data_IF_943295676698
#
_entry.id   IF_943295676698
#
_cell.length_a   1.000
_cell.length_b   1.000
_cell.length_c   1.000
_cell.angle_alpha   90.00
_cell.angle_beta   90.00
_cell.angle_gamma   90.00
#
_symmetry.space_group_name_H-M   'P 1'
#
loop_
_entity.id
_entity.type
_entity.pdbx_description
1 polymer ?
#
# COMPACT_ATOMS: atom_id res chain seq x y z
N UNK A 1 -6.98 -10.41 -2.56
CA UNK A 1 -6.53 -8.77 -3.25
C UNK A 1 -8.02 -7.83 -3.32
N UNK A 2 -8.28 -6.57 -3.27
CA UNK A 2 -8.99 -5.87 -4.03
C UNK A 2 -8.26 -4.80 -4.49
N UNK A 3 -9.33 -3.29 -4.66
CA UNK A 3 -8.47 -2.54 -5.24
C UNK A 3 -9.87 -1.43 -5.24
N UNK A 4 -9.50 -0.28 -4.65
CA UNK A 4 -10.66 0.96 -4.47
C UNK A 4 -11.73 0.80 -5.34
N UNK A 5 -11.75 0.33 -6.58
CA UNK A 5 -12.89 0.34 -8.08
C UNK A 5 -13.79 -1.32 -7.40
N UNK A 6 -13.37 -2.01 -6.55
CA UNK A 6 -13.94 -2.98 -6.00
C UNK A 6 -15.15 -2.82 -5.29
N UNK A 7 -16.32 -3.45 -5.42
CA UNK A 7 -17.91 -2.87 -5.08
C UNK A 7 -17.95 -3.38 -3.89
N UNK A 8 -18.95 -2.93 -2.77
CA UNK A 8 -18.90 -3.12 -1.38
C UNK A 8 -18.61 -4.58 -1.06
N UNK A 9 -19.83 -5.05 -1.79
CA UNK A 9 -20.06 -6.92 -1.27
C UNK A 9 -19.18 -7.42 -1.59
N UNK A 10 -17.76 -7.10 -2.56
CA UNK A 10 -16.97 -7.90 -2.77
C UNK A 10 -15.68 -7.58 -2.33
N UNK A 11 -16.05 -6.49 -1.74
CA UNK A 11 -14.99 -6.66 -0.30
C UNK A 11 -14.76 -7.22 1.01
N UNK A 12 -16.35 -7.28 1.81
CA UNK A 12 -16.90 -7.51 2.23
C UNK A 12 -16.92 -8.98 2.40
N UNK A 13 -16.95 -9.38 1.15
CA UNK A 13 -16.36 -11.04 0.83
C UNK A 13 -15.83 -11.25 1.14
N UNK A 14 -14.55 -10.89 0.42
CA UNK A 14 -12.88 -10.78 0.43
C UNK A 14 -12.41 -11.11 1.63
N UNK A 15 -12.94 -9.93 3.05
CA UNK A 15 -12.81 -9.72 4.02
C UNK A 15 -12.81 -11.28 4.66
N UNK A 16 -14.28 -11.53 4.56
CA UNK A 16 -14.61 -12.59 5.30
C UNK A 16 -13.87 -13.96 4.99
N UNK A 17 -13.22 -13.89 3.91
CA UNK A 17 -12.59 -14.99 2.95
C UNK A 17 -11.36 -15.78 3.39
N UNK A 18 -10.68 -14.35 3.75
CA UNK A 18 -9.43 -13.75 3.65
C UNK A 18 -8.94 -14.36 5.27
N UNK A 19 -7.68 -14.39 5.73
CA UNK A 19 -6.88 -14.51 6.51
C UNK A 19 -5.71 -13.56 6.88
N UNK A 20 -5.10 -13.10 8.11
CA UNK A 20 -4.20 -12.55 8.21
C UNK A 20 -4.20 -10.88 7.87
N UNK A 21 -4.48 -10.87 6.25
CA UNK A 21 -4.64 -9.40 6.03
C UNK A 21 -5.04 -9.29 4.63
N UNK A 22 -5.74 -8.28 4.30
CA UNK A 22 -6.54 -7.82 2.84
C UNK A 22 -5.37 -7.42 2.10
N UNK A 23 -4.92 -7.48 1.23
CA UNK A 23 -4.19 -6.40 -0.07
C UNK A 23 -4.79 -5.81 -0.92
N UNK A 24 -4.90 -4.86 -0.45
CA UNK A 24 -5.60 -3.65 -1.63
C UNK A 24 -4.11 -2.95 -2.23
N UNK A 25 -4.34 -2.79 -3.58
CA UNK A 25 -3.65 -2.01 -4.08
C UNK A 25 -4.37 -1.16 -4.93
N UNK A 26 -3.34 0.42 -4.44
CA UNK A 26 -3.49 1.63 -4.51
C UNK A 26 -3.84 1.98 -6.03
N UNK A 27 -5.17 2.52 -6.89
CA UNK A 27 -4.65 2.97 -8.11
C UNK A 27 -4.79 2.08 -8.98
N UNK A 28 -5.94 2.51 -10.43
CA UNK A 28 -5.95 1.78 -11.50
C UNK A 28 -4.42 2.39 -12.59
N UNK A 29 -3.70 1.04 -12.26
CA UNK A 29 -2.96 0.89 -13.71
C UNK A 29 -2.49 1.72 -14.84
N UNK A 30 -1.93 2.71 -14.14
CA UNK A 30 -0.83 3.51 -15.15
C UNK A 30 0.69 3.21 -15.01
N UNK A 31 1.17 2.68 -15.61
CA UNK A 31 3.07 3.06 -15.50
C UNK A 31 3.65 4.36 -15.44
N UNK A 32 3.93 4.15 -14.38
CA UNK A 32 5.15 5.70 -14.05
C UNK A 32 5.72 5.66 -12.04
N UNK A 33 6.17 6.18 -12.01
CA UNK A 33 6.54 6.92 -10.87
C UNK A 33 6.03 8.37 -10.66
N UNK A 34 4.97 7.81 -10.02
CA UNK A 34 4.17 9.08 -9.32
C UNK A 34 4.85 9.22 -7.97
N UNK A 35 5.23 10.65 -7.62
CA UNK A 35 5.68 11.40 -6.52
C UNK A 35 4.70 11.54 -5.53
N UNK A 36 3.13 11.30 -5.61
CA UNK A 36 2.14 11.34 -4.51
C UNK A 36 0.97 10.63 -5.23
N UNK A 37 0.15 10.23 -3.35
CA UNK A 37 -1.39 10.05 -3.77
C UNK A 37 -2.36 11.22 -4.15
N UNK A 38 -3.33 11.23 -5.04
CA UNK A 38 -4.17 12.36 -5.16
C UNK A 38 -5.27 11.98 -3.96
N UNK A 39 -6.03 12.89 -3.79
CA UNK A 39 -7.12 13.04 -2.52
C UNK A 39 -7.96 12.40 -2.76
N UNK A 40 -8.64 11.63 -4.40
CA UNK A 40 -9.65 11.05 -4.69
C UNK A 40 -8.75 9.32 -4.47
N UNK A 41 -7.79 8.74 -4.54
CA UNK A 41 -7.03 7.97 -4.33
C UNK A 41 -7.51 7.36 -2.69
N UNK A 42 -6.55 8.53 -1.87
CA UNK A 42 -6.90 8.80 -0.49
C UNK A 42 -7.77 8.19 -0.32
N UNK A 43 -8.97 9.09 -0.92
CA UNK A 43 -10.73 8.76 -0.31
C UNK A 43 -11.07 7.44 -0.67
N UNK A 44 -10.95 6.61 -1.65
CA UNK A 44 -10.94 5.32 -2.16
C UNK A 44 -10.40 4.40 -1.11
N UNK A 45 -9.41 4.91 -0.48
CA UNK A 45 -8.30 3.72 0.24
C UNK A 45 -9.31 3.97 1.36
N UNK A 46 -9.56 4.95 1.77
CA UNK A 46 -10.62 5.16 3.14
C UNK A 46 -11.83 4.54 3.03
N UNK A 47 -12.63 4.65 1.81
CA UNK A 47 -13.74 4.09 1.92
C UNK A 47 -13.73 2.52 1.84
N UNK A 48 -12.13 1.97 1.28
CA UNK A 48 -11.79 0.51 1.06
C UNK A 48 -11.77 0.12 2.38
N UNK A 49 -11.00 1.06 3.25
CA UNK A 49 -10.28 0.44 4.52
C UNK A 49 -11.80 0.00 5.69
N UNK A 50 -12.89 1.18 5.09
CA UNK A 50 -13.90 1.21 6.49
C UNK A 50 -14.59 0.34 6.68
N UNK A 51 -14.55 -0.86 5.16
CA UNK A 51 -15.51 -1.80 5.19
C UNK A 51 -14.80 -3.18 5.04
N UNK A 52 -13.36 -3.02 5.36
CA UNK A 52 -12.87 -4.26 5.71
C UNK A 52 -12.57 -4.40 7.59
N UNK A 53 -13.27 -5.09 8.32
CA UNK A 53 -13.48 -5.25 9.54
C UNK A 53 -12.70 -7.00 10.44
N UNK A 54 -12.51 -8.16 8.93
CA UNK A 54 -12.28 -8.47 9.69
C UNK A 54 -10.64 -8.95 9.99
N UNK A 55 -10.21 -8.30 9.03
CA UNK A 55 -8.64 -8.47 8.75
C UNK A 55 -7.87 -7.01 8.56
N UNK A 56 -6.40 -7.16 8.78
CA UNK A 56 -5.84 -5.74 8.76
C UNK A 56 -5.59 -5.40 7.20
N UNK A 57 -6.15 -4.45 6.60
CA UNK A 57 -5.83 -3.85 5.61
C UNK A 57 -4.38 -3.53 5.03
N UNK A 58 -3.30 -3.88 4.09
CA UNK A 58 -2.50 -3.85 3.84
C UNK A 58 -2.21 -2.90 2.27
N UNK A 59 -1.93 -1.74 1.96
CA UNK A 59 -1.77 -1.00 1.26
C UNK A 59 -0.67 -0.67 0.10
N UNK A 60 -0.71 -1.24 -1.05
CA UNK A 60 0.49 -1.00 -2.11
C UNK A 60 0.46 -0.42 -3.46
N UNK A 61 1.34 -0.92 -4.40
CA UNK A 61 1.59 0.23 -5.21
C UNK A 61 2.12 1.63 -5.37
N UNK A 62 3.37 1.69 -6.21
CA UNK A 62 3.87 3.02 -6.12
C UNK A 62 4.18 3.52 -5.05
N UNK A 63 4.44 2.55 -3.94
CA UNK A 63 5.32 3.24 -2.92
C UNK A 63 6.76 3.23 -2.97
N UNK A 64 7.63 4.16 -3.08
CA UNK A 64 9.09 4.34 -3.12
C UNK A 64 10.01 5.26 -2.11
N UNK A 65 8.74 6.22 -1.24
CA UNK A 65 9.22 7.25 -0.39
C UNK A 65 8.39 7.35 0.25
N UNK A 66 9.15 7.83 1.73
CA UNK A 66 8.91 8.38 3.03
C UNK A 66 7.23 8.63 3.11
N UNK A 67 7.38 9.74 2.21
CA UNK A 67 5.94 10.81 1.96
C UNK A 67 4.76 9.87 1.19
N UNK A 68 5.14 8.99 0.60
CA UNK A 68 3.98 7.70 -0.07
C UNK A 68 3.93 7.13 1.32
N UNK A 69 4.49 6.59 2.41
CA UNK A 69 3.50 6.10 3.25
C UNK A 69 3.44 7.12 4.47
N UNK A 70 3.55 7.80 4.62
CA UNK A 70 3.20 9.20 5.59
C UNK A 70 1.59 9.11 4.65
N UNK A 71 1.37 9.49 3.32
CA UNK A 71 0.20 9.64 2.75
C UNK A 71 -0.79 8.54 3.37
N UNK A 72 -0.42 7.43 3.40
CA UNK A 72 -1.63 6.39 3.19
C UNK A 72 -1.41 5.56 4.90
N UNK A 73 -0.40 6.01 5.52
CA UNK A 73 -0.33 5.09 6.92
C UNK A 73 -1.62 6.08 7.63
N UNK A 74 -1.91 7.29 7.85
CA UNK A 74 -3.12 7.06 8.46
C UNK A 74 -4.69 6.05 8.16
N UNK A 75 -4.52 5.31 6.66
CA UNK A 75 -5.90 4.59 6.15
C UNK A 75 -5.79 3.09 6.19
N UNK A 76 -4.21 2.87 6.64
CA UNK A 76 -4.40 1.40 6.53
C UNK A 76 -2.96 0.73 7.75
N UNK A 77 -3.28 -0.24 8.03
CA UNK A 77 -2.43 -1.10 8.93
C UNK A 77 -0.93 -1.49 8.45
N UNK A 78 -0.98 -1.05 7.23
CA UNK A 78 0.62 -1.38 6.60
C UNK A 78 0.81 -1.18 5.11
N UNK A 79 1.84 -1.19 4.89
CA UNK A 79 3.04 -1.10 3.42
C UNK A 79 3.02 -1.99 2.90
N UNK A 80 2.97 -2.10 1.49
CA UNK A 80 3.88 -3.08 0.77
C UNK A 80 4.77 -2.70 -0.54
N UNK A 81 5.64 -2.98 -0.52
CA UNK A 81 6.84 -2.06 -0.81
C UNK A 81 7.56 -3.35 -2.19
N UNK A 82 7.75 -2.87 -3.10
CA UNK A 82 8.08 -4.27 -4.17
C UNK A 82 9.11 -3.80 -5.54
N UNK A 83 8.65 -3.13 -5.90
CA UNK A 83 9.42 -2.42 -7.13
C UNK A 83 10.68 -1.98 -6.71
N UNK A 84 10.38 -0.81 -5.55
CA UNK A 84 11.76 0.06 -4.88
C UNK A 84 12.91 -0.98 -4.98
N UNK A 85 12.47 -2.62 -3.69
CA UNK A 85 12.91 -3.35 -2.86
C UNK A 85 13.49 -3.58 -4.10
N UNK A 86 13.29 -4.62 -5.72
CA UNK A 86 14.07 -4.77 -6.54
C UNK A 86 14.73 -3.89 -7.28
N UNK A 87 14.25 -2.62 -7.59
CA UNK A 87 15.40 -1.74 -8.08
C UNK A 87 16.30 -1.10 -7.40
N UNK A 88 16.19 -1.16 -6.01
CA UNK A 88 17.70 -1.22 -4.98
C UNK A 88 18.35 -2.49 -5.24
N UNK A 89 17.87 -3.57 -4.90
CA UNK A 89 18.79 -4.62 -5.05
C UNK A 89 19.80 -4.97 -6.28
N UNK A 90 19.41 -4.57 -7.35
CA UNK A 90 19.45 -4.71 -8.74
C UNK A 90 21.11 -3.23 -9.06
N UNK A 91 20.47 -2.05 -8.39
CA UNK A 91 21.62 -0.90 -8.38
C UNK A 91 22.86 -1.30 -7.19
N UNK A 92 21.99 -1.39 -5.88
CA UNK A 92 22.99 -1.46 -4.83
C UNK A 92 23.18 -2.94 -3.73
N UNK A 93 22.23 -4.05 -4.53
CA UNK A 93 22.69 -5.17 -3.88
C UNK A 93 21.72 -5.29 -2.70
N UNK A 94 22.26 -6.04 -1.13
CA UNK A 94 21.18 -6.22 -0.34
C UNK A 94 21.82 -4.75 0.73
N UNK A 95 22.86 -4.27 0.51
CA UNK A 95 23.51 -2.90 1.77
C UNK A 95 22.30 -2.04 1.08
N UNK A 96 22.10 -1.50 -0.25
CA UNK A 96 20.84 -0.74 -0.63
C UNK A 96 19.53 -1.13 -0.59
N UNK A 97 18.84 -2.22 -0.38
CA UNK A 97 18.21 -2.68 0.03
C UNK A 97 17.67 -2.52 1.96
N UNK A 98 18.52 -2.98 2.38
CA UNK A 98 18.33 -2.46 3.75
C UNK A 98 18.40 -0.90 4.56
N UNK A 99 19.62 -0.18 3.39
CA UNK A 99 19.12 1.44 3.77
C UNK A 99 17.66 1.98 3.41
N UNK A 100 17.26 1.08 2.19
CA UNK A 100 15.73 1.27 1.73
C UNK A 100 14.61 1.28 2.45
N UNK A 101 14.66 0.19 3.24
CA UNK A 101 14.07 -0.50 4.40
C UNK A 101 13.86 0.51 5.50
N UNK A 102 15.35 0.74 6.18
CA UNK A 102 15.32 1.61 7.31
C UNK A 102 15.06 3.20 7.18
N UNK A 103 15.09 3.67 5.47
CA UNK A 103 14.63 4.58 5.28
C UNK A 103 12.87 5.11 5.09
N UNK A 104 12.32 3.68 4.69
CA UNK A 104 11.01 3.86 4.42
C UNK A 104 10.30 3.47 5.68
N UNK A 105 10.86 2.68 6.86
CA UNK A 105 10.01 2.84 8.42
C UNK A 105 9.82 4.24 9.13
N UNK A 106 10.90 5.14 8.74
CA UNK A 106 10.72 6.75 8.98
C UNK A 106 9.30 7.14 8.82
N UNK A 107 8.32 6.89 7.71
CA UNK A 107 7.17 6.80 7.07
C UNK A 107 6.01 6.11 7.93
N UNK A 108 6.18 5.18 8.45
CA UNK A 108 5.44 4.55 9.12
C UNK A 108 4.92 4.96 10.60
N UNK A 109 3.49 5.29 10.87
CA UNK A 109 2.68 5.90 11.93
C UNK A 109 2.24 4.39 12.81
N UNK A 110 2.91 4.51 14.00
CA UNK A 110 2.33 3.89 15.11
C UNK A 110 1.31 3.93 15.28
#
# INVERSE_FOLDING_TARGET
MTTPQSGEARIKEIDSKSSGFVYCVSVSGTTGVRNSFSDAEIKSLQNTGSLIKKNKMLVGFGISTVENIRQVSPFCDGVIVGSAVIKKLDESGKEGVFELVKTLQKGCVC
#
